data_IF_874285840404
#
_entry.id   IF_874285840404
#
_cell.length_a   1.000
_cell.length_b   1.000
_cell.length_c   1.000
_cell.angle_alpha   90.00
_cell.angle_beta   90.00
_cell.angle_gamma   90.00
#
_symmetry.space_group_name_H-M   'P 1'
#
loop_
_entity.id
_entity.type
_entity.pdbx_description
1 polymer ?
#
# COMPACT_ATOMS: atom_id res chain seq x y z
N UNK A 1 -6.78 18.00 24.25
CA UNK A 1 -5.92 16.68 24.35
C UNK A 1 -4.76 16.54 24.85
N UNK A 2 -4.74 14.77 25.37
CA UNK A 2 -3.18 14.71 26.20
C UNK A 2 -2.20 15.04 25.13
N UNK A 3 -1.09 16.14 25.61
CA UNK A 3 0.30 15.90 25.38
C UNK A 3 0.80 14.52 24.96
N UNK A 4 1.12 13.27 25.27
CA UNK A 4 1.34 12.22 24.57
C UNK A 4 0.77 11.87 22.97
N UNK A 5 -0.39 12.49 22.45
CA UNK A 5 -0.68 11.67 21.70
C UNK A 5 -0.12 12.67 20.18
N UNK A 6 0.29 14.39 20.61
CA UNK A 6 0.87 15.20 19.74
C UNK A 6 2.29 14.55 19.35
N UNK A 7 2.97 14.18 20.12
CA UNK A 7 4.59 13.19 20.49
C UNK A 7 3.90 12.20 19.30
N UNK A 8 3.14 11.20 19.66
CA UNK A 8 2.74 9.83 18.69
C UNK A 8 2.88 10.43 17.82
N UNK A 9 2.00 11.58 16.70
CA UNK A 9 1.61 11.90 15.96
C UNK A 9 2.89 12.43 14.94
N UNK A 10 3.80 13.07 15.94
CA UNK A 10 4.75 13.69 15.18
C UNK A 10 6.14 12.90 14.82
N UNK A 11 6.41 11.57 15.69
CA UNK A 11 7.37 10.17 15.54
C UNK A 11 7.01 9.91 14.29
N UNK A 12 5.30 9.58 13.95
CA UNK A 12 4.35 8.59 12.88
C UNK A 12 4.99 9.62 11.48
N UNK A 13 4.64 10.79 11.67
CA UNK A 13 5.37 11.76 10.37
C UNK A 13 6.76 11.96 10.19
N UNK A 14 7.46 11.75 11.22
CA UNK A 14 8.67 11.62 10.95
C UNK A 14 9.41 10.58 10.45
N UNK A 15 8.32 9.06 11.09
CA UNK A 15 8.95 7.82 10.14
C UNK A 15 8.09 8.16 8.86
N UNK A 16 6.93 8.35 8.47
CA UNK A 16 6.33 8.59 6.86
C UNK A 16 7.39 9.31 6.31
N UNK A 17 7.92 10.77 6.49
CA UNK A 17 8.78 11.61 5.84
C UNK A 17 10.25 10.95 5.41
N UNK A 18 10.77 10.24 6.80
CA UNK A 18 11.88 9.22 6.27
C UNK A 18 11.54 8.44 5.54
N UNK A 19 11.30 7.52 5.59
CA UNK A 19 10.31 6.32 4.32
C UNK A 19 10.65 7.09 2.87
N UNK A 20 10.12 8.38 2.76
CA UNK A 20 9.53 9.12 1.61
C UNK A 20 11.00 9.36 0.97
N UNK A 21 11.62 9.91 2.04
CA UNK A 21 13.57 10.57 1.74
C UNK A 21 14.26 9.28 0.75
N UNK A 22 14.05 8.17 1.65
CA UNK A 22 14.48 6.92 1.20
C UNK A 22 14.32 7.00 -0.32
N UNK A 23 12.47 6.61 -0.63
CA UNK A 23 12.55 6.63 -1.75
C UNK A 23 12.76 7.54 -2.65
N UNK A 24 12.85 9.02 -2.69
CA UNK A 24 13.34 10.03 -3.32
C UNK A 24 14.76 9.66 -3.40
N UNK A 25 15.63 9.00 -2.42
CA UNK A 25 17.16 9.30 -2.84
C UNK A 25 16.88 7.47 -4.01
N UNK A 26 16.07 6.96 -4.63
CA UNK A 26 16.22 5.69 -4.90
C UNK A 26 17.06 4.64 -4.28
N UNK A 27 16.69 5.00 -2.76
CA UNK A 27 17.43 3.74 -1.71
C UNK A 27 16.33 2.52 -1.36
N UNK A 28 15.40 2.64 -3.22
CA UNK A 28 14.84 1.58 -2.21
C UNK A 28 14.45 0.24 -1.63
N UNK A 29 15.75 -0.30 -1.38
CA UNK A 29 16.35 -1.44 -0.36
C UNK A 29 15.91 -0.81 0.97
N UNK A 30 16.65 0.50 1.10
CA UNK A 30 16.39 0.54 2.54
C UNK A 30 15.14 1.10 2.65
N UNK A 31 14.32 1.64 2.04
CA UNK A 31 12.63 2.42 2.23
C UNK A 31 12.16 1.02 2.62
N UNK A 32 12.47 -0.48 1.90
CA UNK A 32 11.76 -1.58 2.15
C UNK A 32 11.89 -2.08 3.66
N UNK A 33 13.57 -2.10 3.74
CA UNK A 33 14.31 -2.76 5.77
C UNK A 33 13.48 -1.74 6.46
N UNK A 34 13.41 -0.77 6.65
CA UNK A 34 12.54 0.93 7.07
C UNK A 34 11.47 0.20 7.61
N UNK A 35 10.27 -0.13 6.22
CA UNK A 35 9.49 -0.72 6.06
C UNK A 35 9.14 -1.99 6.54
N UNK A 36 9.91 -2.73 6.92
CA UNK A 36 9.82 -4.20 7.46
C UNK A 36 10.26 -3.83 9.16
N UNK A 37 11.05 -3.26 9.56
CA UNK A 37 11.01 -2.96 10.88
C UNK A 37 9.53 -2.43 11.52
N UNK A 38 9.15 -1.45 10.64
CA UNK A 38 8.06 -0.46 11.10
C UNK A 38 6.86 -1.63 11.34
N UNK A 39 6.49 -2.37 10.51
CA UNK A 39 5.74 -3.76 10.38
C UNK A 39 5.90 -4.50 11.75
N UNK A 40 6.89 -5.17 11.70
CA UNK A 40 7.18 -5.89 13.14
C UNK A 40 6.85 -4.95 14.01
N UNK A 41 7.32 -3.70 14.24
CA UNK A 41 7.24 -2.95 15.42
C UNK A 41 5.64 -2.95 15.94
N UNK A 42 4.98 -2.61 14.44
CA UNK A 42 3.43 -2.72 14.91
C UNK A 42 2.73 -3.59 15.13
N UNK A 43 2.80 -4.91 14.72
CA UNK A 43 2.75 -6.14 14.99
C UNK A 43 3.17 -6.47 16.84
N UNK A 44 4.10 -6.42 17.01
CA UNK A 44 4.62 -6.67 18.35
C UNK A 44 3.85 -5.44 19.35
N UNK A 45 3.13 -4.36 18.90
CA UNK A 45 2.12 -3.84 19.65
C UNK A 45 0.76 -3.95 19.58
N UNK A 46 0.20 -4.82 18.65
CA UNK A 46 -0.83 -5.06 18.24
C UNK A 46 -1.30 -4.04 17.80
N UNK A 47 -0.88 -3.08 16.98
CA UNK A 47 -1.49 -1.71 16.08
C UNK A 47 -1.63 -2.14 14.48
N UNK A 48 -2.28 -1.49 13.77
CA UNK A 48 -2.61 -1.65 12.38
C UNK A 48 -1.37 -1.62 11.64
N UNK A 49 -0.67 -2.55 11.10
CA UNK A 49 -0.24 -2.44 10.12
C UNK A 49 -0.29 -1.95 8.49
N UNK A 50 -1.71 -2.16 8.12
CA UNK A 50 -1.88 -1.61 6.74
C UNK A 50 -1.32 -0.45 6.09
N UNK A 51 -0.93 0.60 6.50
CA UNK A 51 -0.16 1.31 6.10
C UNK A 51 1.46 1.37 5.99
N UNK A 52 1.84 0.75 6.41
CA UNK A 52 3.50 0.53 6.05
C UNK A 52 3.46 -1.25 5.65
N UNK A 53 2.68 -1.94 5.35
CA UNK A 53 2.13 -2.82 4.40
C UNK A 53 2.31 -2.01 3.01
N UNK A 54 1.74 -0.85 2.98
CA UNK A 54 1.52 -0.40 2.04
C UNK A 54 2.64 0.41 1.15
N UNK A 55 3.51 1.18 2.61
CA UNK A 55 4.69 1.02 1.76
C UNK A 55 6.01 0.38 1.64
N UNK A 56 6.06 -1.28 2.28
CA UNK A 56 7.07 -1.46 1.47
C UNK A 56 6.59 -2.67 0.44
N UNK A 57 4.91 -2.32 -0.39
CA UNK A 57 4.38 -2.60 -1.22
C UNK A 57 5.49 -1.79 -2.42
N UNK A 58 5.10 -0.31 -2.02
CA UNK A 58 5.93 0.70 -2.67
C UNK A 58 6.81 0.44 -3.07
N UNK A 59 7.63 0.09 -2.01
CA UNK A 59 9.57 0.11 -2.32
C UNK A 59 9.89 -1.17 -3.07
N UNK A 60 8.97 -2.20 -3.03
CA UNK A 60 9.47 -3.52 -3.86
C UNK A 60 8.83 -3.26 -5.36
N UNK A 61 7.98 -2.10 -5.58
CA UNK A 61 7.46 -1.84 -7.33
C UNK A 61 8.56 -0.76 -7.53
N UNK A 62 8.65 -0.25 -6.97
CA UNK A 62 10.51 1.12 -7.12
C UNK A 62 11.18 -0.08 -7.42
N UNK A 63 11.42 -1.10 -6.97
CA UNK A 63 12.92 -2.16 -7.31
C UNK A 63 12.33 -3.56 -8.07
N UNK A 64 11.05 -2.66 -9.06
CA UNK A 64 10.66 -3.76 -9.91
C UNK A 64 10.28 -5.36 -9.71
N UNK A 65 10.50 -5.80 -8.36
CA UNK A 65 9.55 -6.56 -7.58
C UNK A 65 8.29 -6.54 -7.50
N UNK A 66 7.82 -6.88 -8.92
CA UNK A 66 6.04 -6.63 -8.74
C UNK A 66 5.46 -7.85 -7.94
N UNK A 67 6.07 -9.00 -7.82
CA UNK A 67 5.12 -10.44 -7.12
C UNK A 67 5.30 -9.80 -5.65
N UNK A 68 6.40 -9.30 -5.55
CA UNK A 68 6.35 -8.64 -4.04
C UNK A 68 5.60 -7.69 -3.53
N UNK A 69 5.72 -6.85 -4.08
CA UNK A 69 4.35 -5.33 -4.65
C UNK A 69 3.35 -6.28 -4.54
N UNK A 70 2.57 -7.34 -5.24
CA UNK A 70 1.41 -7.40 -5.18
C UNK A 70 1.34 -8.15 -3.34
N UNK A 71 1.77 -9.10 -3.13
CA UNK A 71 1.99 -9.61 -1.80
C UNK A 71 1.83 -8.59 -0.66
N UNK A 72 2.40 -7.35 -0.84
CA UNK A 72 2.14 -6.82 0.14
C UNK A 72 1.05 -5.47 0.13
N UNK A 73 0.61 -5.14 -0.91
CA UNK A 73 -0.75 -4.36 -1.52
C UNK A 73 -1.66 -5.44 -0.99
N UNK A 74 -1.58 -6.86 -1.03
CA UNK A 74 -2.77 -7.29 -0.90
C UNK A 74 -2.97 -7.51 0.36
N UNK A 75 -2.30 -7.82 1.56
CA UNK A 75 -1.63 -7.59 2.83
C UNK A 75 -2.54 -6.68 3.60
N UNK A 76 -2.00 -5.17 2.60
CA UNK A 76 -2.35 -4.07 2.96
C UNK A 76 -4.05 -3.69 2.87
N UNK A 77 -4.83 -4.41 1.57
CA UNK A 77 -6.17 -4.35 1.71
C UNK A 77 -6.75 -5.49 2.24
N UNK A 78 -6.34 -6.20 3.00
CA UNK A 78 -6.87 -7.48 4.04
C UNK A 78 -6.74 -6.78 5.37
N UNK A 79 -6.16 -6.38 5.34
CA UNK A 79 -6.11 -5.90 6.98
C UNK A 79 -6.70 -4.04 7.19
N UNK A 80 -7.10 -3.17 6.55
CA UNK A 80 -8.04 -1.97 5.87
C UNK A 80 -9.14 -2.93 6.25
N UNK A 81 -9.98 -3.86 5.81
CA UNK A 81 -11.16 -5.03 6.22
C UNK A 81 -12.04 -4.50 4.43
N UNK A 82 -13.32 -5.43 4.15
CA UNK A 82 -13.53 -5.08 3.20
C UNK A 82 -14.67 -3.85 3.00
N UNK A 83 -14.79 -2.98 4.31
CA UNK A 83 -15.67 -1.79 4.46
C UNK A 83 -15.11 -0.75 4.42
N UNK A 84 -13.24 -0.40 3.82
CA UNK A 84 -12.52 0.49 3.43
C UNK A 84 -12.02 0.51 1.76
N UNK A 85 -12.78 1.20 0.71
CA UNK A 85 -12.78 1.21 -0.29
C UNK A 85 -11.34 2.06 -0.79
N UNK A 86 -10.19 1.40 -0.68
CA UNK A 86 -9.07 1.98 -0.55
C UNK A 86 -8.13 2.39 -2.09
N UNK A 87 -9.44 3.16 -2.93
CA UNK A 87 -8.82 3.78 -4.21
C UNK A 87 -7.64 3.37 -4.88
N UNK A 88 -6.50 3.94 -4.15
CA UNK A 88 -5.24 4.13 -4.43
C UNK A 88 -4.91 2.85 -4.06
N UNK A 89 -5.15 2.24 -3.69
CA UNK A 89 -4.16 0.30 -2.74
C UNK A 89 -5.09 0.04 -4.26
N UNK A 90 -5.95 -0.08 -5.12
CA UNK A 90 -6.96 -0.65 -6.06
C UNK A 90 -6.01 -0.28 -7.06
N UNK A 91 -5.80 1.06 -7.53
CA UNK A 91 -4.87 1.76 -8.46
C UNK A 91 -3.49 0.84 -8.66
N UNK A 92 -2.69 0.86 -7.25
CA UNK A 92 -2.00 0.22 -7.54
C UNK A 92 -1.52 -1.63 -7.66
N UNK A 93 -2.96 -2.04 -7.11
CA UNK A 93 -2.96 -3.00 -7.70
C UNK A 93 -3.01 -3.13 -8.96
N UNK A 94 -4.11 -2.48 -9.52
CA UNK A 94 -4.07 -2.90 -11.14
C UNK A 94 -2.75 -2.80 -11.63
N UNK A 95 -2.16 -1.65 -11.37
CA UNK A 95 -0.58 -1.55 -12.29
C UNK A 95 0.36 -2.57 -12.36
N UNK A 96 0.21 -3.05 -10.83
CA UNK A 96 1.36 -4.15 -10.67
C UNK A 96 0.51 -5.58 -11.36
N UNK A 97 -1.05 -5.55 -11.79
CA UNK A 97 -1.12 -7.09 -12.88
C UNK A 97 -0.65 -6.05 -13.99
N UNK A 98 -1.36 -5.51 -14.43
CA UNK A 98 -0.71 -5.23 -15.95
C UNK A 98 1.16 -5.31 -15.97
N UNK A 99 1.36 -4.96 -15.25
CA UNK A 99 2.98 -5.30 -15.41
C UNK A 99 3.62 -6.68 -15.39
N UNK A 100 2.61 -7.49 -14.50
CA UNK A 100 2.63 -8.99 -14.69
C UNK A 100 1.99 -9.73 -15.50
N UNK A 101 1.37 -8.98 -16.39
CA UNK A 101 0.42 -9.78 -17.30
C UNK A 101 -0.57 -10.37 -17.01
N UNK A 102 -1.47 -9.83 -15.76
CA UNK A 102 -2.76 -10.52 -15.30
C UNK A 102 -3.99 -9.53 -15.62
N UNK A 103 -4.31 -9.59 -16.75
CA UNK A 103 -5.13 -8.39 -17.09
C UNK A 103 -6.28 -8.38 -16.77
N UNK A 104 -6.94 -9.83 -16.51
CA UNK A 104 -8.37 -10.15 -15.91
C UNK A 104 -8.31 -9.41 -14.31
N UNK A 105 -7.33 -9.62 -13.38
CA UNK A 105 -7.44 -9.12 -12.14
C UNK A 105 -7.07 -7.40 -12.48
N UNK A 106 -6.18 -6.86 -13.53
CA UNK A 106 -6.43 -5.59 -13.66
C UNK A 106 -7.64 -4.90 -14.08
N UNK A 107 -8.09 -5.72 -14.57
CA UNK A 107 -9.23 -4.91 -14.75
C UNK A 107 -10.14 -5.19 -13.76
N UNK A 108 -10.66 -6.07 -13.01
CA UNK A 108 -11.32 -6.20 -11.84
C UNK A 108 -10.94 -5.09 -10.87
N UNK A 109 -9.78 -4.94 -10.78
CA UNK A 109 -8.99 -3.84 -10.19
C UNK A 109 -9.60 -1.79 -10.36
N UNK A 110 -9.88 -2.00 -11.77
CA UNK A 110 -9.83 -0.73 -12.15
C UNK A 110 -11.16 -0.27 -12.35
N UNK A 111 -12.24 -1.74 -12.60
CA UNK A 111 -13.60 -1.78 -12.47
C UNK A 111 -14.24 -1.62 -10.71
N UNK A 112 -13.36 -1.29 -9.56
CA UNK A 112 -13.69 -1.66 -8.42
C UNK A 112 -13.45 0.24 -7.96
N UNK A 113 -12.88 0.82 -8.84
CA UNK A 113 -12.08 2.14 -8.79
C UNK A 113 -13.17 3.08 -9.74
N UNK A 114 -13.31 3.17 -10.93
CA UNK A 114 -14.01 3.50 -11.95
C UNK A 114 -15.23 3.09 -12.25
N UNK A 115 -15.99 2.22 -11.65
CA UNK A 115 -17.24 1.35 -12.26
C UNK A 115 -16.79 0.17 -13.49
N UNK A 116 -17.88 -0.44 -14.01
CA UNK A 116 -17.82 -1.08 -14.97
C UNK A 116 -18.43 -0.33 -15.85
N UNK A 117 -17.61 -0.63 -17.72
CA UNK A 117 -18.47 0.06 -18.66
C UNK A 117 -19.24 -0.79 -19.77
N UNK A 118 -19.76 -1.77 -18.55
CA UNK A 118 -20.89 -2.79 -19.60
C UNK A 118 -22.11 -2.02 -19.40
N UNK A 119 -21.99 -1.26 -20.79
CA UNK A 119 -22.99 -0.68 -21.51
C UNK A 119 -24.29 -1.09 -21.11
N UNK A 120 -25.22 -0.26 -20.27
CA UNK A 120 -26.97 -0.97 -19.56
C UNK A 120 -27.02 -0.56 -21.01
N UNK A 121 -27.78 -2.07 -21.61
CA UNK A 121 -28.72 -1.90 -22.52
C UNK A 121 -29.97 -1.90 -22.11
N UNK A 122 -30.40 -0.74 -21.87
CA UNK A 122 -31.80 -0.40 -21.52
C UNK A 122 -32.90 -1.34 -22.52
N UNK A 123 -33.19 -2.47 -21.76
CA UNK A 123 -34.35 -3.23 -22.08
C UNK A 123 -35.46 -2.71 -21.85
#
# INVERSE_FOLDING_TARGET
>A
MPNDWLEFYEQALIAEQYFYVLLWQERNKGAAEFADKMIERLELLAAPTSIWLERRGDAAFYMKDYNAAKIYYERSLSEKGKNIVSKVLYEKLSDVNYLTGDYDKERQYREKVYGSLVDKKCS
#
